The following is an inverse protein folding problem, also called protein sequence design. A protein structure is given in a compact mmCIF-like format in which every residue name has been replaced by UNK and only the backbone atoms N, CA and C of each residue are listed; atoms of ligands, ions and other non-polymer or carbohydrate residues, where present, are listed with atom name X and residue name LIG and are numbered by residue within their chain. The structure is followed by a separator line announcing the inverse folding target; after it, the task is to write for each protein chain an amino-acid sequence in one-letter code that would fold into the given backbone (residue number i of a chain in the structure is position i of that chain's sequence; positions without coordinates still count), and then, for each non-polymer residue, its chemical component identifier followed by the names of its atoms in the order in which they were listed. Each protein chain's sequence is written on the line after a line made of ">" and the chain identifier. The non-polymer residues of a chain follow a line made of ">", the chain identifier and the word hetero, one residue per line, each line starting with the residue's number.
data_IF_535051120936
#
_entry.id   IF_535051120936
#
_cell.length_a   1.000
_cell.length_b   1.000
_cell.length_c   1.000
_cell.angle_alpha   90.00
_cell.angle_beta   90.00
_cell.angle_gamma   90.00
#
_symmetry.space_group_name_H-M   'P 1'
#
loop_
_entity.id
_entity.type
_entity.pdbx_description
1 polymer ?
#
# COMPACT_ATOMS: atom_id res chain seq x y z
N UNK A 1 11.37 4.44 -15.07
CA UNK A 1 10.84 4.43 -14.24
C UNK A 1 10.33 6.65 -14.19
N UNK A 2 9.31 6.09 -13.88
CA UNK A 2 8.63 7.80 -13.77
C UNK A 2 8.77 8.34 -12.39
N UNK A 3 9.29 9.28 -11.45
CA UNK A 3 9.38 9.97 -10.11
C UNK A 3 8.55 10.99 -10.13
N UNK A 4 6.83 10.62 -10.68
CA UNK A 4 6.06 11.10 -9.81
C UNK A 4 5.72 11.41 -8.71
N UNK A 5 5.62 10.59 -7.65
CA UNK A 5 5.04 10.16 -6.36
C UNK A 5 6.02 9.55 -5.67
N UNK A 6 6.00 9.41 -4.06
CA UNK A 6 6.84 8.33 -3.23
C UNK A 6 6.10 6.80 -3.32
N UNK A 7 4.44 7.03 -3.53
CA UNK A 7 3.77 5.96 -3.42
C UNK A 7 4.01 5.11 -5.01
N UNK A 8 3.90 5.41 -5.90
CA UNK A 8 4.45 5.14 -7.01
C UNK A 8 5.88 4.72 -7.77
N UNK A 9 6.82 5.54 -7.23
CA UNK A 9 7.79 5.00 -6.62
C UNK A 9 8.05 3.84 -6.04
N UNK A 10 7.93 3.52 -4.71
CA UNK A 10 7.63 2.79 -4.13
C UNK A 10 7.23 1.18 -5.40
N UNK A 11 5.89 1.08 -5.52
CA UNK A 11 5.46 0.28 -6.42
C UNK A 11 5.93 -0.07 -7.46
N UNK A 12 6.58 0.88 -8.28
CA UNK A 12 7.32 0.19 -9.43
C UNK A 12 8.98 0.12 -9.13
N UNK A 13 9.17 0.31 -7.74
CA UNK A 13 10.82 -0.05 -7.17
C UNK A 13 10.59 -1.90 -7.64
N UNK A 14 9.49 -2.30 -7.22
CA UNK A 14 8.98 -3.57 -6.47
C UNK A 14 8.36 -4.66 -7.84
N UNK A 15 7.62 -3.20 -8.82
CA UNK A 15 7.31 -4.24 -10.37
C UNK A 15 8.17 -4.56 -11.68
N UNK A 16 8.49 -5.64 -11.20
CA UNK A 16 9.06 -6.09 -12.71
C UNK A 16 8.29 -5.83 -13.73
N UNK A 17 8.96 -4.76 -14.35
CA UNK A 17 8.88 -4.62 -15.88
C UNK A 17 9.21 -5.98 -17.03
N UNK A 18 7.97 -6.60 -17.70
CA UNK A 18 7.85 -7.27 -18.78
C UNK A 18 7.61 -6.42 -19.93
N UNK A 19 8.71 -6.43 -21.04
CA UNK A 19 8.45 -6.22 -22.39
C UNK A 19 7.29 -5.96 -22.78
N UNK A 20 6.34 -5.24 -23.39
CA UNK A 20 4.90 -5.34 -23.51
C UNK A 20 4.84 -6.26 -24.39
N UNK A 21 3.85 -6.67 -24.88
CA UNK A 21 3.26 -7.58 -25.58
C UNK A 21 3.07 -6.93 -27.18
N UNK A 22 2.93 -5.52 -26.85
CA UNK A 22 3.10 -4.79 -28.20
C UNK A 22 4.35 -4.55 -29.16
N UNK A 23 5.54 -4.09 -27.69
CA UNK A 23 6.54 -4.44 -28.37
C UNK A 23 7.18 -5.75 -28.81
N UNK A 24 6.77 -6.65 -28.48
CA UNK A 24 7.26 -7.87 -28.99
C UNK A 24 7.06 -8.27 -30.58
N UNK A 25 5.78 -7.87 -30.62
CA UNK A 25 4.64 -7.58 -32.37
C UNK A 25 5.61 -6.77 -33.02
N UNK A 26 5.87 -5.35 -32.21
CA UNK A 26 6.23 -4.87 -33.28
C UNK A 26 7.55 -4.97 -33.87
N UNK A 27 8.23 -5.80 -33.00
CA UNK A 27 9.91 -6.02 -33.19
C UNK A 27 9.81 -7.66 -34.28
N UNK A 28 8.80 -8.09 -34.17
CA UNK A 28 8.78 -9.31 -35.04
C UNK A 28 7.88 -8.88 -36.38
N UNK A 29 7.06 -7.24 -36.49
CA UNK A 29 6.88 -7.01 -37.65
C UNK A 29 7.82 -6.57 -38.39
N UNK A 30 9.01 -5.67 -37.71
CA UNK A 30 10.10 -5.17 -38.03
C UNK A 30 10.99 -6.08 -38.71
N UNK A 31 11.20 -7.47 -38.14
CA UNK A 31 12.34 -8.66 -38.47
C UNK A 31 11.72 -9.50 -39.12
N UNK A 32 10.12 -9.78 -39.26
CA UNK A 32 9.76 -10.98 -40.13
C UNK A 32 10.05 -12.02 -38.95
N UNK A 33 10.23 -12.30 -38.02
CA UNK A 33 11.15 -13.34 -36.96
C UNK A 33 11.12 -12.82 -35.75
N UNK A 34 10.81 -14.26 -34.63
CA UNK A 34 10.70 -13.59 -33.16
C UNK A 34 12.33 -13.61 -32.86
N UNK A 35 13.24 -13.07 -32.49
CA UNK A 35 14.54 -13.32 -32.36
C UNK A 35 14.75 -13.57 -30.65
N UNK A 36 14.53 -15.06 -30.36
CA UNK A 36 15.40 -15.46 -29.09
C UNK A 36 16.01 -14.98 -28.58
N UNK A 37 16.15 -14.01 -28.00
CA UNK A 37 17.34 -12.81 -27.09
C UNK A 37 17.26 -13.84 -26.10
N UNK A 38 19.00 -14.17 -25.90
CA UNK A 38 19.19 -15.00 -24.40
C UNK A 38 19.25 -14.36 -23.23
N UNK A 39 19.43 -12.74 -23.23
CA UNK A 39 19.30 -11.73 -22.86
C UNK A 39 17.93 -10.69 -23.28
N UNK A 40 16.87 -11.37 -22.62
CA UNK A 40 15.31 -10.90 -23.57
C UNK A 40 15.51 -9.22 -22.39
N UNK A 41 16.50 -8.53 -21.44
CA UNK A 41 16.15 -7.18 -20.77
C UNK A 41 17.19 -6.31 -21.17
N UNK A 42 18.58 -6.87 -21.16
CA UNK A 42 19.67 -5.87 -21.35
C UNK A 42 19.89 -4.06 -22.30
N UNK A 43 18.42 -3.68 -21.94
CA UNK A 43 18.25 -2.22 -22.19
C UNK A 43 19.03 -1.35 -21.54
N UNK A 44 19.47 0.28 -22.30
CA UNK A 44 19.79 1.02 -20.87
C UNK A 44 18.88 1.41 -20.32
N UNK A 45 17.32 1.46 -21.08
CA UNK A 45 16.47 2.14 -20.02
C UNK A 45 16.08 0.90 -18.69
N UNK A 46 16.24 -0.09 -19.27
CA UNK A 46 16.16 -1.26 -18.20
C UNK A 46 17.27 -1.16 -17.30
N UNK A 47 18.50 -0.77 -17.63
CA UNK A 47 19.54 -0.70 -16.49
C UNK A 47 19.34 0.47 -15.71
N UNK A 48 18.71 1.51 -16.32
CA UNK A 48 18.63 3.00 -15.56
C UNK A 48 17.31 3.17 -14.50
N UNK A 49 16.12 2.08 -15.01
CA UNK A 49 15.39 1.52 -14.13
C UNK A 49 15.63 0.91 -12.59
N UNK A 50 16.47 -0.28 -13.20
CA UNK A 50 17.07 -1.19 -12.10
C UNK A 50 17.95 -0.39 -11.22
N UNK A 51 18.89 0.27 -11.61
CA UNK A 51 19.36 0.71 -10.29
C UNK A 51 18.82 2.32 -9.83
N UNK A 52 17.85 2.99 -10.51
CA UNK A 52 16.91 3.97 -9.95
C UNK A 52 15.76 3.10 -8.98
N UNK A 53 15.41 1.87 -8.59
CA UNK A 53 14.89 0.58 -8.25
C UNK A 53 15.48 0.57 -6.90
N UNK A 54 16.58 0.26 -7.20
CA UNK A 54 17.50 -0.21 -6.08
C UNK A 54 17.80 0.60 -5.29
N UNK A 55 17.68 2.33 -5.72
CA UNK A 55 18.16 3.35 -4.45
C UNK A 55 16.65 3.12 -3.96
N UNK A 56 15.62 3.17 -3.93
CA UNK A 56 14.23 3.11 -3.89
C UNK A 56 14.28 1.98 -2.30
N UNK A 57 14.61 1.13 -3.16
CA UNK A 57 14.61 -0.45 -2.18
C UNK A 57 15.41 0.19 -1.13
N UNK A 58 16.72 0.05 -1.14
CA UNK A 58 17.68 0.82 0.05
C UNK A 58 16.94 1.51 0.71
N UNK A 59 16.55 2.29 0.57
CA UNK A 59 15.22 3.29 1.30
C UNK A 59 14.46 3.15 2.10
N UNK A 60 13.70 2.26 1.34
CA UNK A 60 12.68 1.34 2.36
C UNK A 60 13.19 -0.04 3.34
N UNK A 61 14.38 -0.22 3.03
CA UNK A 61 15.34 -1.02 3.75
C UNK A 61 16.10 -0.46 5.35
N UNK A 62 15.46 1.42 4.96
CA UNK A 62 16.04 2.20 6.27
C UNK A 62 14.54 2.39 6.95
N UNK A 63 13.73 1.71 6.53
CA UNK A 63 12.20 1.52 7.51
C UNK A 63 12.09 0.50 8.41
N UNK A 64 11.66 0.83 9.50
CA UNK A 64 11.32 0.09 10.94
C UNK A 64 10.39 -1.40 10.20
N UNK A 65 10.40 -2.35 10.96
CA UNK A 65 9.89 -3.52 10.42
C UNK A 65 8.42 -3.27 9.91
N UNK A 66 7.88 -2.96 10.73
CA UNK A 66 6.31 -2.49 10.81
C UNK A 66 5.79 -1.18 9.72
N UNK A 67 6.90 -0.34 9.83
CA UNK A 67 6.23 0.40 8.71
C UNK A 67 6.57 0.22 6.96
N UNK A 68 7.64 -0.68 7.28
CA UNK A 68 8.11 -1.44 5.35
C UNK A 68 6.90 -2.56 5.47
N UNK A 69 6.66 -3.50 6.21
CA UNK A 69 5.55 -3.90 6.02
C UNK A 69 3.89 -2.95 5.95
N UNK A 70 3.55 -2.10 5.90
CA UNK A 70 2.59 -1.20 6.23
C UNK A 70 2.79 -0.77 4.76
N UNK A 71 4.19 -0.19 4.09
CA UNK A 71 4.15 0.33 2.84
C UNK A 71 3.91 -0.90 1.87
N UNK A 72 4.92 -2.11 2.42
CA UNK A 72 4.33 -3.10 1.35
C UNK A 72 3.13 -2.91 1.29
N UNK A 73 2.22 -3.80 2.01
CA UNK A 73 0.69 -3.97 2.20
C UNK A 73 0.23 -2.42 1.73
N UNK A 74 0.36 -1.88 1.36
CA UNK A 74 -0.42 -0.22 0.94
C UNK A 74 0.44 -0.63 -0.65
N UNK A 75 1.92 -0.51 -0.85
CA UNK A 75 2.07 -0.23 -2.67
C UNK A 75 2.67 -1.17 -3.01
N UNK A 76 3.06 -2.44 -2.73
CA UNK A 76 3.89 -3.56 -3.43
C UNK A 76 2.71 -4.30 -4.32
N UNK A 77 3.13 -4.61 -5.00
CA UNK A 77 2.64 -5.52 -6.07
C UNK A 77 2.99 -7.13 -5.83
N UNK A 78 4.12 -7.44 -5.20
CA UNK A 78 4.35 -8.42 -4.30
C UNK A 78 3.83 -8.78 -3.07
N UNK A 79 2.71 -7.49 -2.38
CA UNK A 79 2.11 -8.01 -0.51
C UNK A 79 2.07 -8.90 -0.13
N UNK A 80 2.49 -9.41 0.65
CA UNK A 80 1.98 -10.68 1.07
C UNK A 80 1.53 -10.57 2.47
N UNK A 81 1.12 -12.07 3.03
CA UNK A 81 -0.27 -11.98 3.95
C UNK A 81 0.61 -11.36 5.38
N UNK A 82 1.90 -12.14 5.35
CA UNK A 82 2.72 -11.68 6.59
C UNK A 82 2.86 -9.90 6.73
N UNK A 83 2.76 -9.49 5.27
CA UNK A 83 2.81 -7.77 5.77
C UNK A 83 1.43 -7.06 6.09
N UNK A 84 0.30 -7.70 5.38
CA UNK A 84 -0.89 -7.68 5.80
C UNK A 84 -0.89 -7.63 7.21
N UNK A 85 -0.43 -8.63 8.12
CA UNK A 85 -1.05 -9.03 9.27
C UNK A 85 -0.24 -8.06 10.40
N UNK A 86 1.04 -7.44 9.63
CA UNK A 86 1.93 -6.94 10.47
C UNK A 86 1.46 -5.10 10.18
N UNK A 87 0.98 -4.65 9.12
CA UNK A 87 0.15 -4.04 8.88
C UNK A 87 -0.77 -3.04 9.54
N UNK A 88 -2.18 -4.39 9.51
CA UNK A 88 -3.01 -4.63 10.48
C UNK A 88 -2.78 -4.13 12.17
N UNK A 89 -1.70 -4.96 12.69
CA UNK A 89 -1.16 -4.70 13.99
C UNK A 89 -0.63 -3.37 14.29
N UNK A 90 0.21 -2.81 13.48
CA UNK A 90 0.82 -1.80 13.48
C UNK A 90 -0.26 -0.53 13.37
N UNK A 91 -1.30 -0.45 12.91
CA UNK A 91 -2.63 0.35 13.01
C UNK A 91 -3.27 -0.29 13.86
N UNK A 92 -3.20 -1.04 14.41
CA UNK A 92 -4.17 -1.07 15.92
C UNK A 92 -3.74 -0.39 17.01
N UNK A 93 -2.61 -0.82 16.97
CA UNK A 93 -1.06 -0.38 18.04
C UNK A 93 -1.29 1.12 17.89
N UNK A 94 -1.34 2.05 17.26
CA UNK A 94 -1.20 2.80 16.68
C UNK A 94 -2.82 3.96 17.39
N UNK A 95 -3.73 3.14 16.41
CA UNK A 95 -4.91 3.71 16.85
C UNK A 95 -5.56 3.94 18.21
N UNK A 96 -5.20 2.42 18.58
CA UNK A 96 -5.63 2.22 20.20
C UNK A 96 -4.78 2.92 21.33
N UNK A 97 -3.33 3.81 21.07
CA UNK A 97 -2.58 4.23 21.81
C UNK A 97 -3.30 6.00 21.95
N UNK A 98 -3.93 5.94 21.01
CA UNK A 98 -4.08 7.45 20.40
C UNK A 98 -5.51 7.82 20.51
N UNK A 99 -6.28 6.77 20.57
CA UNK A 99 -7.62 6.40 20.18
C UNK A 99 -8.45 6.59 22.01
N UNK A 100 -10.08 6.53 21.96
CA UNK A 100 -10.71 6.58 23.25
C UNK A 100 -10.52 5.14 23.90
N UNK A 101 -10.25 5.17 25.28
CA UNK A 101 -9.87 4.03 26.42
C UNK A 101 -11.30 3.00 25.83
N UNK A 102 -11.11 1.76 25.04
CA UNK A 102 -12.13 0.77 24.92
C UNK A 102 -12.05 0.03 26.14
N UNK A 103 -13.22 -0.46 26.62
CA UNK A 103 -13.68 -1.48 27.39
C UNK A 103 -12.83 -2.86 26.99
N UNK A 104 -12.19 -4.21 27.87
CA UNK A 104 -11.87 -5.23 27.38
C UNK A 104 -12.34 -6.12 26.34
N UNK A 105 -13.78 -6.15 26.28
CA UNK A 105 -14.84 -6.74 25.44
C UNK A 105 -15.31 -6.37 24.19
N UNK A 106 -14.39 -4.81 24.50
CA UNK A 106 -14.89 -4.29 22.65
C UNK A 106 -12.73 -4.50 22.29
N UNK A 107 -12.13 -4.60 22.49
CA UNK A 107 -10.65 -4.90 22.23
C UNK A 107 -10.54 -6.26 21.04
N UNK A 108 -11.04 -6.87 21.35
CA UNK A 108 -11.21 -8.22 19.94
C UNK A 108 -11.75 -7.53 18.63
N UNK A 109 -12.80 -6.83 19.16
CA UNK A 109 -13.59 -6.45 17.84
C UNK A 109 -12.69 -5.14 17.04
N UNK A 110 -12.19 -4.35 18.07
CA UNK A 110 -11.57 -3.29 17.82
C UNK A 110 -10.33 -3.80 16.51
N UNK A 111 -9.71 -4.50 16.21
CA UNK A 111 -8.94 -5.21 15.93
C UNK A 111 -9.46 -5.65 14.35
N UNK A 112 -10.77 -6.16 14.25
CA UNK A 112 -11.06 -6.28 13.44
C UNK A 112 -11.79 -4.91 12.34
N UNK A 113 -12.25 -3.78 13.64
CA UNK A 113 -12.29 -2.79 12.65
C UNK A 113 -11.16 -2.03 11.86
N UNK A 114 -10.34 -2.18 13.08
CA UNK A 114 -9.23 -1.25 12.22
C UNK A 114 -8.55 -1.86 10.87
N UNK A 115 -8.86 -3.30 11.07
CA UNK A 115 -8.43 -4.18 9.60
C UNK A 115 -9.21 -3.60 8.31
N UNK A 116 -10.43 -3.58 8.66
CA UNK A 116 -11.54 -2.96 7.46
C UNK A 116 -10.84 -1.39 7.58
N UNK A 117 -10.91 -0.79 8.35
CA UNK A 117 -10.25 0.82 7.81
C UNK A 117 -9.30 0.68 7.02
N UNK A 118 -7.89 -0.12 7.35
CA UNK A 118 -7.16 -0.44 6.61
C UNK A 118 -7.45 -0.85 5.20
N UNK A 119 -8.60 -1.90 4.78
CA UNK A 119 -8.65 -2.20 3.76
C UNK A 119 -9.48 -1.07 2.86
N UNK A 120 -10.45 -0.10 3.63
CA UNK A 120 -10.85 0.75 3.10
C UNK A 120 -9.56 2.09 2.46
N UNK A 121 -9.05 2.48 3.36
CA UNK A 121 -7.84 2.90 3.65
C UNK A 121 -7.13 3.15 1.69
N UNK A 122 -6.67 1.48 1.90
CA UNK A 122 -5.48 1.09 1.03
C UNK A 122 -6.65 1.18 -0.42
N UNK A 123 -7.74 0.95 -0.35
CA UNK A 123 -8.58 1.16 -1.77
C UNK A 123 -8.88 2.68 -2.30
N UNK A 124 -9.16 3.56 -1.19
CA UNK A 124 -9.03 4.82 -1.28
C UNK A 124 -7.58 5.35 -2.36
N UNK A 125 -6.31 4.92 -1.94
CA UNK A 125 -5.25 5.30 -1.93
C UNK A 125 -4.60 4.13 -2.73
N UNK A 126 -5.35 2.97 -3.88
CA UNK A 126 -4.73 2.69 -5.06
C UNK A 126 -4.31 3.31 -6.12
N UNK A 127 -3.11 2.83 -6.79
CA UNK A 127 -2.88 4.50 -7.57
C UNK A 127 -1.98 5.07 -7.46
N UNK A 128 -1.97 5.41 -6.49
CA UNK A 128 -1.18 6.50 -6.16
C UNK A 128 -1.51 8.10 -5.82
N UNK A 129 -2.36 7.97 -5.79
CA UNK A 129 -3.10 9.78 -6.27
C UNK A 129 -4.33 9.66 -5.34
N UNK A 130 -4.85 8.80 -4.84
CA UNK A 130 -5.83 8.87 -3.16
C UNK A 130 -7.08 9.58 -4.22
N UNK A 131 -7.68 8.74 -5.49
CA UNK A 131 -8.96 9.39 -5.89
C UNK A 131 -9.64 7.99 -5.88
N UNK A 132 -9.49 6.90 -4.95
CA UNK A 132 -9.99 6.04 -5.10
C UNK A 132 -11.50 5.77 -4.54
N UNK A 133 -12.70 5.18 -4.70
CA UNK A 133 -13.51 4.89 -4.71
C UNK A 133 -13.70 4.23 -3.20
N UNK A 134 -14.62 4.82 -2.00
CA UNK A 134 -14.45 4.40 -0.84
C UNK A 134 -15.01 2.46 -0.97
N UNK A 135 -14.82 1.31 -0.85
CA UNK A 135 -15.30 0.14 -1.00
C UNK A 135 -17.14 -0.07 0.13
N UNK A 136 -16.79 1.36 1.24
CA UNK A 136 -17.54 0.85 2.48
C UNK A 136 -18.01 2.04 2.94
N UNK A 137 -18.67 3.26 2.31
CA UNK A 137 -18.42 4.41 2.63
C UNK A 137 -19.99 4.72 3.53
N UNK A 138 -20.50 3.54 3.94
CA UNK A 138 -21.56 4.05 4.89
C UNK A 138 -21.68 2.90 6.24
N UNK A 139 -22.05 2.77 7.50
CA UNK A 139 -22.27 1.84 8.23
C UNK A 139 -22.41 0.65 7.79
N UNK A 140 -23.37 0.64 7.66
CA UNK A 140 -24.04 -0.84 6.96
C UNK A 140 -23.69 -1.55 6.01
N UNK A 141 -22.38 -1.11 5.07
CA UNK A 141 -21.85 -1.48 3.90
C UNK A 141 -20.39 -2.03 4.71
N UNK A 142 -19.89 -1.11 5.69
CA UNK A 142 -18.87 -1.39 6.69
C UNK A 142 -18.92 -2.92 7.52
N UNK A 143 -20.25 -2.68 8.44
CA UNK A 143 -20.49 -3.89 8.79
C UNK A 143 -20.80 -5.61 8.09
N UNK A 144 -21.28 -5.26 6.88
CA UNK A 144 -22.09 -6.59 5.98
C UNK A 144 -20.18 -6.85 5.73
N UNK A 145 -19.14 -6.08 5.44
CA UNK A 145 -17.80 -6.45 4.94
C UNK A 145 -17.82 -7.19 6.39
N UNK A 146 -17.51 -6.34 7.49
CA UNK A 146 -16.51 -7.22 8.72
C UNK A 146 -17.43 -8.56 8.73
N UNK A 147 -18.68 -8.83 8.79
CA UNK A 147 -19.13 -10.00 8.68
C UNK A 147 -18.74 -11.07 7.52
N UNK A 148 -18.81 -10.60 6.25
CA UNK A 148 -18.44 -11.67 5.66
C UNK A 148 -17.05 -12.03 5.67
N UNK A 149 -16.07 -11.04 5.98
CA UNK A 149 -14.56 -11.09 5.52
C UNK A 149 -14.24 -11.93 6.93
N UNK A 150 -14.99 -11.23 8.21
CA UNK A 150 -14.26 -11.70 9.49
C UNK A 150 -15.19 -12.73 10.78
N UNK A 151 -16.88 -12.47 10.13
CA UNK A 151 -17.94 -13.31 10.61
C UNK A 151 -18.08 -12.31 11.87
N UNK A 152 -18.11 -11.15 11.79
CA UNK A 152 -18.07 -10.02 13.11
C UNK A 152 -19.42 -9.64 12.89
N UNK A 153 -20.15 -9.66 13.63
CA UNK A 153 -21.63 -8.73 14.13
C UNK A 153 -21.15 -7.91 15.10
N UNK A 154 -21.09 -6.51 14.10
CA UNK A 154 -21.56 -5.04 15.58
C UNK A 154 -23.22 -4.96 15.90
N UNK A 155 -23.09 -4.20 16.78
CA UNK A 155 -24.72 -3.46 16.88
C UNK A 155 -24.54 -2.36 16.38
N UNK A 156 -26.14 -1.42 15.35
CA UNK A 156 -26.20 -0.85 14.58
C UNK A 156 -26.53 0.23 15.93
N UNK A 157 -27.42 0.27 16.92
CA UNK A 157 -27.88 0.84 17.56
C UNK A 157 -27.50 2.18 17.94
N UNK A 158 -26.29 2.00 18.49
CA UNK A 158 -25.15 2.75 18.86
C UNK A 158 -23.89 3.34 17.86
N UNK A 159 -23.22 2.90 16.82
CA UNK A 159 -22.61 2.72 16.15
C UNK A 159 -21.45 4.05 15.99
N UNK A 160 -22.57 5.71 15.51
CA UNK A 160 -21.67 7.05 15.78
C UNK A 160 -20.97 7.10 17.74
N UNK A 161 -21.82 6.52 18.80
CA UNK A 161 -20.96 6.96 19.68
C UNK A 161 -20.06 5.93 20.11
N UNK A 162 -19.90 4.62 19.45
CA UNK A 162 -18.99 3.33 19.49
C UNK A 162 -17.53 3.02 18.85
N UNK A 163 -17.90 3.70 17.80
CA UNK A 163 -17.20 3.02 16.58
C UNK A 163 -16.40 4.48 15.91
N UNK A 164 -17.49 5.35 15.89
CA UNK A 164 -16.68 6.89 14.60
C UNK A 164 -15.53 7.40 15.24
N UNK A 165 -15.41 7.27 16.61
CA UNK A 165 -14.79 8.19 16.70
C UNK A 165 -13.46 7.25 16.69
N UNK A 166 -13.08 5.71 16.79
CA UNK A 166 -11.97 5.04 16.94
C UNK A 166 -11.96 4.68 15.03
N UNK A 167 -12.85 4.87 14.31
CA UNK A 167 -12.56 4.35 12.74
C UNK A 167 -11.86 5.81 12.64
N UNK A 168 -12.36 7.13 12.78
CA UNK A 168 -11.57 8.41 12.46
C UNK A 168 -10.10 8.49 13.62
N UNK A 169 -9.71 7.44 14.07
CA UNK A 169 -8.89 7.62 15.14
C UNK A 169 -7.57 6.69 14.07
N UNK A 170 -8.24 5.59 13.51
CA UNK A 170 -7.60 4.71 12.51
C UNK A 170 -7.31 5.24 11.38
N UNK A 171 -8.00 6.18 10.48
CA UNK A 171 -8.12 7.12 9.87
C UNK A 171 -6.63 7.75 9.71
N UNK A 172 -6.61 8.35 10.54
CA UNK A 172 -5.44 9.16 11.45
C UNK A 172 -4.33 8.40 11.33
N UNK A 173 -4.16 7.10 12.08
CA UNK A 173 -3.47 6.46 12.53
C UNK A 173 -2.58 6.09 11.14
N UNK A 174 -3.58 5.39 9.84
CA UNK A 174 -3.05 5.15 8.75
C UNK A 174 -2.43 6.39 8.27
N UNK A 175 -3.06 7.76 8.11
CA UNK A 175 -2.02 8.73 7.61
C UNK A 175 -0.79 9.14 8.15
N UNK A 176 -0.56 8.78 9.35
CA UNK A 176 0.52 9.04 10.00
C UNK A 176 1.29 8.00 9.68
N UNK A 177 1.12 6.98 9.69
CA UNK A 177 2.28 5.80 9.20
C UNK A 177 2.74 5.73 7.79
N UNK A 178 1.46 6.13 6.89
CA UNK A 178 1.75 6.62 5.80
C UNK A 178 2.67 7.33 5.01
N UNK A 179 2.79 8.24 5.92
CA UNK A 179 3.82 9.52 5.48
C UNK A 179 5.33 8.89 6.23
N UNK A 180 5.08 8.25 7.56
CA UNK A 180 6.38 7.97 8.12
C UNK A 180 7.01 7.08 7.35
N UNK A 181 6.26 6.20 6.52
CA UNK A 181 6.61 4.82 5.56
C UNK A 181 7.35 5.64 4.29
N UNK A 182 6.53 6.96 3.73
CA UNK A 182 6.89 7.69 2.59
C UNK A 182 8.30 8.30 2.97
N UNK A 183 8.69 9.19 3.89
CA UNK A 183 9.58 10.14 4.46
C UNK A 183 11.17 9.52 3.57
N UNK A 184 11.18 7.97 4.06
CA UNK A 184 12.56 7.58 3.58
C UNK A 184 12.72 7.59 1.75
N UNK A 185 11.52 7.60 1.10
CA UNK A 185 11.44 7.08 -0.11
C UNK A 185 11.34 8.57 -0.78
N UNK A 186 10.75 9.50 -0.49
CA UNK A 186 10.65 10.95 -1.27
C UNK A 186 11.76 11.45 -0.81
N UNK A 187 12.60 11.42 0.58
CA UNK A 187 14.09 11.93 0.45
C UNK A 187 14.94 11.43 -0.99
N UNK A 188 14.78 10.00 -1.05
CA UNK A 188 15.20 9.22 -2.02
C UNK A 188 15.09 10.06 -3.88
N UNK A 189 13.83 10.01 -3.77
CA UNK A 189 13.50 10.70 -5.05
C UNK A 189 13.84 11.98 -5.06
N UNK A 190 14.14 13.01 -4.00
CA UNK A 190 13.98 14.46 -3.91
C UNK A 190 15.95 14.53 -4.33
N UNK A 191 16.66 13.87 -3.85
CA UNK A 191 18.56 13.40 -4.17
C UNK A 191 18.40 13.20 -5.15
N UNK A 192 17.63 11.87 -5.86
CA UNK A 192 17.54 12.00 -7.32
C UNK A 192 17.12 12.46 -8.36
N UNK A 193 16.41 13.38 -7.70
CA UNK A 193 15.55 14.76 -8.50
C UNK A 193 17.09 15.89 -8.79
N UNK A 194 17.47 15.89 -8.26
CA UNK A 194 18.63 17.28 -7.40
C UNK A 194 20.10 16.93 -8.86
N UNK A 195 19.78 15.86 -8.61
CA UNK A 195 21.07 14.87 -9.40
C UNK A 195 21.29 14.58 -10.53
N UNK A 196 19.76 15.44 -11.63
CA UNK A 196 19.72 15.06 -12.83
C UNK A 196 19.54 16.03 -13.82
#
# INVERSE_FOLDING_TARGET
>A
MKLNSARMAWHDSLYTRRDSQGAVLQEMGLLGRLVQKTDRMTNAAHAAHQAIAGRVQQAMDTLPPHLKAFGNHMYSPMATDDDKEQAEEALFRVAYAMGPRMYSKKFEKARYVAAGVLHRYRRMHQGGQSEGVDPCPNPEAFRGWLLKEHGIELDSCAWAREWDEFITACFNACNDLDKAALVPVSQAMKIMKEAA
#
